data_IF_733322921121
#
_entry.id   IF_733322921121
#
_cell.length_a   1.000
_cell.length_b   1.000
_cell.length_c   1.000
_cell.angle_alpha   90.00
_cell.angle_beta   90.00
_cell.angle_gamma   90.00
#
_symmetry.space_group_name_H-M   'P 1'
#
loop_
_entity.id
_entity.type
_entity.pdbx_description
1 polymer ?
#
# COMPACT_ATOMS: atom_id res chain seq x y z
N UNK A 1 25.03 21.75 11.18
CA UNK A 1 23.98 21.57 10.22
C UNK A 1 24.41 20.94 9.18
N UNK A 2 25.15 19.79 8.64
CA UNK A 2 25.55 19.21 7.71
C UNK A 2 24.24 18.70 6.73
N UNK A 3 23.82 19.56 5.49
CA UNK A 3 23.29 19.26 4.72
C UNK A 3 23.76 17.70 4.30
N UNK A 4 22.81 16.54 4.26
CA UNK A 4 23.18 15.37 3.57
C UNK A 4 23.02 15.56 2.02
N UNK A 5 23.92 15.47 1.62
CA UNK A 5 23.68 15.71 -0.01
C UNK A 5 23.22 14.54 -0.38
N UNK A 6 22.15 14.94 -1.25
CA UNK A 6 20.90 13.69 -2.22
C UNK A 6 21.45 13.01 -2.69
N UNK A 7 21.64 11.86 -2.62
CA UNK A 7 22.98 10.81 -3.57
C UNK A 7 21.79 10.78 -4.68
N UNK A 8 22.11 10.62 -6.10
CA UNK A 8 21.32 10.05 -7.12
C UNK A 8 21.04 8.81 -6.51
N UNK A 9 20.48 8.00 -7.22
CA UNK A 9 19.77 6.79 -6.83
C UNK A 9 18.78 6.13 -6.34
N UNK A 10 18.35 4.81 -5.54
CA UNK A 10 17.38 4.34 -4.98
C UNK A 10 17.51 4.29 -3.01
N UNK A 11 16.74 4.53 -2.47
CA UNK A 11 16.59 4.10 -1.37
C UNK A 11 15.55 3.17 -1.18
N UNK A 12 15.39 1.96 -0.39
CA UNK A 12 13.95 0.77 -0.49
C UNK A 12 14.43 0.78 0.95
N UNK A 13 12.93 1.06 1.64
CA UNK A 13 12.68 1.10 2.74
C UNK A 13 12.22 -0.38 3.31
N UNK A 14 11.94 -1.44 3.84
CA UNK A 14 11.26 -2.61 4.01
C UNK A 14 11.18 -2.12 5.47
N UNK A 15 9.72 -2.41 5.77
CA UNK A 15 9.27 -2.29 6.98
C UNK A 15 8.92 -4.10 8.18
N UNK A 16 9.58 -4.18 9.17
CA UNK A 16 9.25 -5.76 9.56
C UNK A 16 8.48 -4.74 11.21
N UNK A 17 8.04 -6.08 11.83
CA UNK A 17 7.80 -6.13 12.82
C UNK A 17 7.34 -7.33 13.79
N UNK A 18 7.86 -8.45 13.13
CA UNK A 18 7.16 -9.74 13.84
C UNK A 18 8.37 -10.99 13.33
N UNK A 19 8.56 -11.63 14.16
CA UNK A 19 9.44 -13.04 14.02
C UNK A 19 8.72 -14.04 12.89
N UNK A 20 7.48 -13.67 13.06
CA UNK A 20 6.77 -14.83 12.34
C UNK A 20 7.16 -14.63 10.74
N UNK A 21 7.55 -13.27 10.26
CA UNK A 21 7.80 -13.07 9.07
C UNK A 21 9.17 -13.26 8.25
N UNK A 22 9.98 -13.75 9.32
CA UNK A 22 11.47 -13.31 9.15
C UNK A 22 11.91 -13.97 7.74
N UNK A 23 11.51 -15.14 7.65
CA UNK A 23 11.74 -15.59 6.51
C UNK A 23 11.24 -15.02 5.23
N UNK A 24 9.85 -14.79 5.28
CA UNK A 24 9.64 -14.00 4.33
C UNK A 24 10.67 -12.78 4.01
N UNK A 25 10.74 -11.91 5.31
CA UNK A 25 11.03 -10.62 5.21
C UNK A 25 12.64 -10.51 4.48
N UNK A 26 13.23 -11.85 5.48
CA UNK A 26 14.99 -11.97 4.23
C UNK A 26 14.76 -12.49 2.94
N UNK A 27 13.89 -12.72 2.18
CA UNK A 27 14.03 -13.07 1.23
C UNK A 27 13.38 -11.80 0.40
N UNK A 28 12.55 -10.76 1.05
CA UNK A 28 12.57 -9.62 0.33
C UNK A 28 13.57 -8.96 0.23
N UNK A 29 14.60 -8.90 1.10
CA UNK A 29 15.52 -8.17 1.34
C UNK A 29 16.78 -8.54 0.37
N UNK A 30 16.59 -10.14 0.54
CA UNK A 30 17.91 -10.57 -0.53
C UNK A 30 17.44 -10.25 -1.62
N UNK A 31 16.05 -10.30 -2.72
CA UNK A 31 15.59 -10.15 -3.78
C UNK A 31 15.83 -8.12 -3.70
N UNK A 32 15.75 -7.39 -2.72
CA UNK A 32 16.17 -5.65 -2.80
C UNK A 32 17.23 -5.28 -3.26
N UNK A 33 18.71 -6.47 -2.44
CA UNK A 33 19.95 -6.51 -2.72
C UNK A 33 20.24 -6.65 -3.84
N UNK A 34 19.79 -7.36 -4.73
CA UNK A 34 20.32 -8.17 -5.83
C UNK A 34 19.87 -6.83 -6.53
N UNK A 35 19.11 -6.10 -6.76
CA UNK A 35 18.53 -5.50 -7.78
C UNK A 35 20.32 -4.62 -8.17
N UNK A 36 19.79 -4.43 -10.08
CA UNK A 36 21.01 -3.75 -10.66
C UNK A 36 21.54 -2.56 -10.08
N UNK A 37 20.13 -1.98 -9.49
CA UNK A 37 20.72 -0.50 -9.23
C UNK A 37 21.20 -0.29 -8.13
N UNK A 38 21.78 -1.19 -7.43
CA UNK A 38 22.87 -0.75 -6.05
C UNK A 38 21.67 -0.13 -5.05
N UNK A 39 20.87 -0.37 -4.57
CA UNK A 39 19.85 0.68 -3.73
C UNK A 39 20.77 0.55 -2.78
N UNK A 40 20.18 1.91 -1.66
CA UNK A 40 20.64 1.88 -0.54
C UNK A 40 19.54 1.22 0.14
N UNK A 41 19.93 0.20 1.22
CA UNK A 41 18.60 -0.86 1.32
C UNK A 41 18.37 -0.48 3.42
N UNK A 42 17.39 -0.26 3.33
CA UNK A 42 17.03 0.13 4.82
C UNK A 42 15.97 -0.91 4.95
N UNK A 43 16.13 -1.64 6.26
CA UNK A 43 15.10 -2.47 7.16
C UNK A 43 14.45 -1.22 8.41
N UNK A 44 13.57 -1.09 8.61
CA UNK A 44 12.85 -0.39 9.78
C UNK A 44 12.14 -1.73 10.95
N UNK A 45 12.69 -1.59 11.78
CA UNK A 45 12.05 -2.29 12.73
C UNK A 45 11.24 -1.76 13.90
N UNK A 46 9.93 -1.99 13.92
CA UNK A 46 8.59 -1.24 14.11
C UNK A 46 8.70 -2.10 16.14
N UNK A 47 9.09 -1.22 16.80
CA UNK A 47 9.19 -1.44 18.13
C UNK A 47 9.70 -2.77 18.60
N UNK A 48 10.58 -3.73 17.58
CA UNK A 48 11.50 -4.80 17.84
C UNK A 48 12.54 -4.88 17.64
N UNK A 49 13.00 -4.93 18.97
CA UNK A 49 14.52 -4.48 19.20
C UNK A 49 15.49 -5.90 18.84
N UNK A 50 14.30 -7.18 19.38
CA UNK A 50 15.58 -8.51 19.16
C UNK A 50 15.73 -8.98 16.92
N UNK A 51 13.92 -8.27 16.70
CA UNK A 51 14.11 -8.63 15.57
C UNK A 51 15.08 -7.86 14.86
N UNK A 52 14.97 -6.61 15.15
CA UNK A 52 16.42 -5.85 14.41
C UNK A 52 17.66 -6.34 14.62
N UNK A 53 18.11 -6.90 15.86
CA UNK A 53 19.29 -7.35 16.17
C UNK A 53 19.70 -8.50 15.13
N UNK A 54 18.65 -9.15 14.81
CA UNK A 54 18.96 -10.99 14.18
C UNK A 54 19.08 -10.46 12.71
N UNK A 55 18.21 -9.47 12.08
CA UNK A 55 18.54 -8.48 10.56
C UNK A 55 19.89 -7.92 10.45
N UNK A 56 20.12 -7.48 11.64
CA UNK A 56 21.54 -6.74 11.63
C UNK A 56 22.86 -7.25 11.50
N UNK A 57 22.81 -8.59 11.59
CA UNK A 57 23.62 -10.09 12.14
C UNK A 57 23.13 -10.46 10.38
N UNK A 58 22.19 -11.16 9.61
CA UNK A 58 21.82 -11.71 8.64
C UNK A 58 22.53 -10.87 7.68
N UNK A 59 22.30 -9.30 7.55
CA UNK A 59 22.53 -8.52 6.91
C UNK A 59 23.57 -7.47 6.80
N UNK A 60 24.50 -8.04 7.16
CA UNK A 60 25.65 -6.84 7.27
C UNK A 60 26.12 -5.67 6.15
N UNK A 61 25.52 -5.76 5.20
CA UNK A 61 25.57 -4.37 4.74
C UNK A 61 24.74 -3.69 4.06
N UNK A 62 23.14 -3.70 5.25
CA UNK A 62 22.11 -3.32 5.18
C UNK A 62 21.63 -2.65 6.48
N UNK A 63 20.95 -0.97 6.18
CA UNK A 63 21.16 -0.32 7.24
C UNK A 63 19.86 -0.91 8.42
N UNK A 64 20.12 -1.70 8.97
CA UNK A 64 18.85 -1.54 9.86
C UNK A 64 18.28 -0.71 11.09
N UNK A 65 17.29 -0.03 10.95
CA UNK A 65 17.05 1.05 12.10
C UNK A 65 15.60 0.75 12.72
N UNK A 66 15.58 1.28 13.93
CA UNK A 66 14.43 0.83 14.70
C UNK A 66 13.43 2.31 14.44
N UNK A 67 12.25 1.87 14.51
CA UNK A 67 10.89 2.52 13.83
C UNK A 67 11.50 3.81 15.25
N UNK A 68 11.25 5.04 14.96
CA UNK A 68 11.95 6.24 16.46
C UNK A 68 10.69 6.97 15.98
N UNK A 69 9.01 6.68 15.83
CA UNK A 69 8.09 7.17 15.60
C UNK A 69 6.82 6.31 16.25
N UNK A 70 5.80 6.70 16.31
CA UNK A 70 4.73 5.97 17.05
C UNK A 70 4.79 4.65 16.09
N UNK A 71 4.25 3.52 16.87
CA UNK A 71 4.54 2.28 16.39
C UNK A 71 3.17 2.27 15.41
N UNK A 72 3.67 1.56 14.46
CA UNK A 72 2.40 1.36 13.07
C UNK A 72 3.11 1.56 11.54
N UNK A 73 2.43 1.05 10.93
CA UNK A 73 3.42 0.94 9.66
C UNK A 73 3.91 2.69 8.71
N UNK A 74 2.63 3.52 9.36
CA UNK A 74 3.02 5.01 9.05
C UNK A 74 3.91 5.50 9.29
N UNK A 75 4.58 4.95 10.74
CA UNK A 75 5.48 5.68 11.37
C UNK A 75 6.69 4.94 11.03
N UNK A 76 6.74 3.74 10.88
CA UNK A 76 7.99 2.72 10.56
C UNK A 76 8.66 3.55 8.43
N UNK A 77 7.61 3.15 7.67
CA UNK A 77 7.58 4.39 6.95
C UNK A 77 8.19 5.84 7.23
N UNK A 78 7.83 6.39 7.51
CA UNK A 78 8.35 7.64 8.06
C UNK A 78 10.21 7.92 8.80
N UNK A 79 10.33 6.79 9.53
CA UNK A 79 11.98 6.27 10.23
C UNK A 79 12.58 6.11 9.01
N UNK A 80 12.25 5.00 7.95
CA UNK A 80 12.84 4.85 6.83
C UNK A 80 12.83 6.06 5.77
N UNK A 81 11.95 6.80 6.02
CA UNK A 81 12.23 8.21 5.09
C UNK A 81 13.15 9.05 5.48
N UNK A 82 13.35 9.24 6.84
CA UNK A 82 14.61 9.87 7.60
C UNK A 82 15.86 9.48 7.58
N UNK A 83 15.87 7.93 7.71
CA UNK A 83 17.01 7.44 7.11
C UNK A 83 17.76 7.53 5.99
N UNK A 84 16.75 7.34 5.05
CA UNK A 84 17.21 7.75 3.27
C UNK A 84 17.66 8.85 2.94
N UNK A 85 18.89 8.58 2.04
CA UNK A 85 19.48 9.39 0.90
C UNK A 85 19.36 9.96 -0.08
N UNK A 86 19.03 8.71 -0.96
CA UNK A 86 18.50 8.93 -2.18
C UNK A 86 17.51 10.36 -2.66
N UNK A 87 17.38 10.39 -3.66
CA UNK A 87 16.80 11.19 -4.78
C UNK A 87 14.95 10.62 -4.49
N UNK A 88 14.88 9.00 -4.89
CA UNK A 88 13.43 8.06 -4.75
C UNK A 88 14.01 7.53 -3.79
N UNK A 89 12.78 7.27 -2.85
CA UNK A 89 12.73 6.07 -2.20
C UNK A 89 11.28 5.19 -2.53
N UNK A 90 11.61 3.80 -2.89
CA UNK A 90 10.35 2.70 -3.10
C UNK A 90 10.25 2.29 -1.63
N UNK A 91 9.46 2.05 -1.11
CA UNK A 91 8.47 1.09 -0.42
C UNK A 91 8.07 -0.79 -1.15
N UNK A 92 8.33 -1.53 -0.16
CA UNK A 92 8.04 -2.61 -0.31
C UNK A 92 8.06 -3.70 1.14
N UNK A 93 6.59 -3.99 1.19
CA UNK A 93 6.24 -4.68 2.25
C UNK A 93 7.40 -6.08 2.35
N UNK A 94 7.63 -6.30 3.51
CA UNK A 94 8.31 -7.56 4.25
C UNK A 94 7.90 -8.85 3.91
N UNK A 95 6.50 -9.41 3.42
CA UNK A 95 5.73 -10.51 2.53
C UNK A 95 5.52 -10.27 1.37
N UNK A 96 6.59 -8.80 0.57
CA UNK A 96 6.33 -8.54 -0.97
C UNK A 96 8.01 -9.32 -1.43
N UNK A 97 8.15 -10.00 -2.34
CA UNK A 97 9.25 -10.09 -3.12
C UNK A 97 9.40 -9.71 -4.69
N UNK A 98 10.23 -8.26 -5.23
CA UNK A 98 10.27 -7.62 -6.34
C UNK A 98 11.50 -8.50 -7.23
N UNK A 99 10.57 -8.37 -8.57
CA UNK A 99 11.20 -9.13 -9.33
C UNK A 99 12.58 -8.27 -9.62
N UNK A 100 13.48 -8.73 -10.45
CA UNK A 100 14.69 -8.34 -11.28
C UNK A 100 14.64 -7.13 -11.95
N UNK A 101 13.68 -6.58 -12.29
CA UNK A 101 14.05 -5.69 -13.29
C UNK A 101 12.67 -4.55 -12.26
N UNK A 102 12.80 -4.49 -10.91
CA UNK A 102 11.28 -3.93 -10.03
C UNK A 102 11.50 -2.30 -9.87
N UNK A 103 12.98 -2.11 -9.65
CA UNK A 103 13.75 -0.79 -9.50
C UNK A 103 13.60 0.08 -11.01
N UNK A 104 14.32 -0.65 -12.14
CA UNK A 104 14.35 -0.26 -12.99
C UNK A 104 12.97 0.02 -13.98
N UNK A 105 11.85 -0.48 -13.19
CA UNK A 105 10.56 -0.64 -13.99
C UNK A 105 9.75 1.25 -13.31
N UNK A 106 10.10 1.00 -12.00
CA UNK A 106 9.71 2.21 -10.99
C UNK A 106 10.25 3.21 -11.39
N UNK A 107 11.41 3.42 -12.07
CA UNK A 107 12.25 4.29 -12.64
C UNK A 107 11.99 4.63 -13.65
N UNK A 108 11.42 3.71 -15.02
CA UNK A 108 10.57 4.55 -16.01
C UNK A 108 9.09 5.42 -16.08
N UNK A 109 8.41 5.06 -14.61
CA UNK A 109 7.83 6.14 -14.06
C UNK A 109 7.64 7.32 -14.07
N UNK A 110 9.30 7.65 -13.73
CA UNK A 110 10.06 9.24 -12.99
C UNK A 110 10.14 9.92 -14.09
N UNK A 111 10.07 9.38 -15.60
CA UNK A 111 10.97 10.09 -16.71
C UNK A 111 9.97 11.58 -16.68
N UNK A 112 8.62 11.60 -16.51
CA UNK A 112 8.31 12.77 -16.23
C UNK A 112 8.09 13.63 -14.94
N UNK A 113 8.60 14.98 -14.88
CA UNK A 113 8.93 15.31 -13.72
C UNK A 113 7.66 15.50 -12.88
N UNK A 114 6.58 15.91 -13.59
CA UNK A 114 5.31 16.18 -12.75
C UNK A 114 5.18 14.79 -12.07
N UNK A 115 5.76 13.20 -12.04
CA UNK A 115 5.66 12.28 -11.91
C UNK A 115 6.22 11.96 -10.34
N UNK A 116 5.04 12.09 -9.12
CA UNK A 116 5.81 12.32 -7.87
C UNK A 116 5.67 11.21 -6.82
N UNK A 117 4.65 9.79 -7.68
CA UNK A 117 4.60 8.67 -7.35
C UNK A 117 4.81 7.93 -7.93
N UNK A 118 5.01 6.69 -7.96
CA UNK A 118 4.89 5.65 -8.77
C UNK A 118 4.66 4.41 -8.05
N UNK A 119 3.49 3.40 -8.66
CA UNK A 119 3.13 1.63 -8.59
C UNK A 119 3.74 0.98 -9.34
N UNK A 120 3.75 -0.61 -8.50
CA UNK A 120 4.41 -1.64 -9.45
C UNK A 120 3.12 -2.46 -9.31
N UNK A 121 2.66 -3.85 -10.29
CA UNK A 121 1.82 -4.63 -9.84
C UNK A 121 2.05 -5.62 -8.71
N UNK A 122 1.05 -6.06 -7.88
CA UNK A 122 1.81 -7.18 -7.02
C UNK A 122 0.68 -8.39 -7.31
N UNK A 123 1.62 -9.40 -7.49
CA UNK A 123 0.55 -10.58 -7.83
C UNK A 123 0.80 -11.20 -6.59
N UNK A 124 -0.39 -12.16 -6.24
CA UNK A 124 -0.65 -12.77 -5.15
C UNK A 124 0.36 -14.02 -5.39
N UNK A 125 0.95 -14.37 -4.16
CA UNK A 125 1.26 -15.66 -3.84
C UNK A 125 0.65 -16.69 -2.98
N UNK A 126 -0.14 -17.06 -3.17
CA UNK A 126 -1.30 -17.98 -1.94
C UNK A 126 -0.58 -18.67 -1.12
N UNK A 127 -0.65 -18.98 -0.22
CA UNK A 127 0.07 -19.85 0.73
C UNK A 127 -0.90 -21.27 0.53
N UNK A 128 -0.60 -22.19 0.14
CA UNK A 128 -1.73 -23.71 -0.45
C UNK A 128 -2.60 -22.99 -1.78
N UNK A 129 -3.42 -23.11 -1.50
CA UNK A 129 -4.67 -22.88 -3.13
C UNK A 129 -5.25 -21.67 -3.09
N UNK A 130 -5.42 -20.88 -4.73
CA UNK A 130 -6.40 -19.72 -4.11
C UNK A 130 -7.86 -20.28 -4.18
N UNK A 131 -8.18 -19.51 -2.78
CA UNK A 131 -9.73 -20.23 -2.96
C UNK A 131 -10.64 -19.68 -4.19
N UNK A 132 -11.55 -21.04 -4.20
CA UNK A 132 -12.08 -21.00 -5.71
C UNK A 132 -13.47 -20.08 -5.70
N UNK A 133 -13.58 -19.78 -4.14
CA UNK A 133 -14.92 -18.36 -4.43
C UNK A 133 -14.14 -17.11 -4.07
N UNK A 134 -13.02 -16.32 -4.06
CA UNK A 134 -11.75 -15.29 -4.27
C UNK A 134 -12.56 -14.80 -5.40
N UNK A 135 -13.08 -13.14 -5.74
CA UNK A 135 -13.25 -12.85 -6.81
C UNK A 135 -12.42 -11.91 -7.16
N UNK A 136 -11.05 -12.10 -8.16
CA UNK A 136 -10.10 -10.87 -8.88
C UNK A 136 -10.33 -9.93 -8.94
N UNK A 137 -11.82 -9.26 -8.89
CA UNK A 137 -11.92 -7.51 -8.41
C UNK A 137 -11.38 -7.49 -6.99
N UNK A 138 -11.55 -8.20 -6.49
CA UNK A 138 -11.21 -7.91 -4.72
C UNK A 138 -10.18 -8.24 -4.17
N UNK A 139 -8.85 -8.63 -4.93
CA UNK A 139 -7.28 -8.87 -4.77
C UNK A 139 -6.86 -7.86 -3.68
N UNK A 140 -7.23 -6.91 -3.97
CA UNK A 140 -7.42 -5.33 -3.01
C UNK A 140 -6.86 -5.98 -1.51
N UNK A 141 -8.42 -6.09 -1.54
CA UNK A 141 -8.22 -7.28 -0.01
C UNK A 141 -7.03 -7.77 0.79
N UNK A 142 -6.35 -8.35 -0.18
CA UNK A 142 -5.07 -8.93 0.08
C UNK A 142 -3.89 -8.17 -0.40
N UNK A 143 -3.62 -7.07 -0.50
CA UNK A 143 -3.35 -6.25 -1.44
C UNK A 143 -2.57 -6.54 -2.60
N UNK A 144 -3.37 -6.96 -3.74
CA UNK A 144 -2.79 -7.26 -4.63
C UNK A 144 -3.35 -6.76 -5.96
N UNK A 145 -3.04 -6.48 -6.93
CA UNK A 145 -3.71 -6.13 -8.11
C UNK A 145 -4.87 -6.86 -8.98
N UNK A 146 -5.92 -5.97 -8.78
CA UNK A 146 -7.01 -6.75 -8.81
C UNK A 146 -7.54 -6.50 -10.32
N UNK A 147 -8.55 -6.83 -11.05
CA UNK A 147 -9.30 -6.82 -12.23
C UNK A 147 -10.07 -5.60 -11.97
N UNK A 148 -9.79 -4.69 -13.00
CA UNK A 148 -10.97 -3.00 -12.92
C UNK A 148 -9.90 -2.22 -12.38
N UNK A 149 -8.75 -2.24 -11.92
CA UNK A 149 -7.61 -1.59 -11.55
C UNK A 149 -7.28 -1.01 -12.70
N UNK A 150 -6.79 0.72 -12.58
CA UNK A 150 -6.63 1.42 -13.51
C UNK A 150 -4.69 0.74 -13.80
N UNK A 151 -4.28 0.45 -14.65
CA UNK A 151 -3.20 -0.11 -14.68
C UNK A 151 -2.04 0.99 -15.82
N UNK A 152 -2.50 1.79 -16.39
CA UNK A 152 -1.98 2.41 -17.23
C UNK A 152 -2.23 4.12 -17.08
N UNK A 153 -1.52 4.64 -17.40
CA UNK A 153 -1.79 6.25 -17.14
C UNK A 153 -1.98 6.56 -15.33
N UNK A 154 -2.34 7.90 -15.15
CA UNK A 154 -2.55 8.39 -14.10
C UNK A 154 -3.37 7.71 -13.00
N UNK A 155 -3.18 6.83 -12.11
CA UNK A 155 -4.16 6.60 -10.99
C UNK A 155 -4.24 7.47 -9.98
N UNK A 156 -4.85 6.90 -8.75
CA UNK A 156 -5.20 7.79 -7.24
C UNK A 156 -4.20 7.36 -6.58
N UNK A 157 -3.96 6.30 -5.84
CA UNK A 157 -2.61 6.02 -5.71
C UNK A 157 -2.09 4.24 -5.73
N UNK A 158 -0.94 4.08 -5.74
CA UNK A 158 -0.24 3.31 -5.73
C UNK A 158 -0.70 1.78 -4.78
N UNK A 159 -0.61 0.54 -4.53
CA UNK A 159 -0.39 -0.26 -3.69
C UNK A 159 0.51 -0.36 -2.68
N UNK A 160 -0.11 0.13 -1.27
CA UNK A 160 0.84 0.15 -0.35
C UNK A 160 2.07 -0.71 -0.25
N UNK A 161 1.58 -2.00 -0.97
CA UNK A 161 3.39 -3.21 -0.87
C UNK A 161 4.41 -2.67 -2.01
N UNK A 162 3.98 -2.03 -2.59
CA UNK A 162 4.63 -1.90 -4.22
C UNK A 162 4.23 0.05 -4.26
N UNK A 163 5.22 0.49 -3.79
CA UNK A 163 5.09 1.96 -4.63
C UNK A 163 6.76 2.50 -4.45
N UNK A 164 6.58 3.78 -4.85
CA UNK A 164 8.14 4.67 -4.78
C UNK A 164 7.21 6.30 -4.50
N UNK A 165 8.38 7.11 -4.17
CA UNK A 165 8.14 8.69 -4.06
C UNK A 165 9.27 9.54 -4.74
N UNK A 166 9.31 10.63 -5.24
CA UNK A 166 10.14 11.47 -5.09
C UNK A 166 10.54 11.94 -3.54
N UNK A 167 11.50 12.06 -2.84
CA UNK A 167 12.00 11.93 -1.08
C UNK A 167 11.91 13.50 -0.99
N UNK A 168 12.17 14.23 -1.85
CA UNK A 168 11.48 15.66 -1.47
C UNK A 168 10.20 16.40 -1.59
N UNK A 169 9.60 15.27 -2.10
CA UNK A 169 7.77 16.08 -2.44
C UNK A 169 7.38 14.85 -0.86
N UNK A 170 7.63 13.89 -0.65
CA UNK A 170 7.39 13.31 0.24
C UNK A 170 7.62 13.51 1.52
N UNK A 171 9.07 14.33 1.89
CA UNK A 171 8.72 15.25 3.01
C UNK A 171 8.33 16.06 2.94
N UNK A 172 8.23 16.96 1.92
CA UNK A 172 7.68 18.45 1.99
C UNK A 172 6.35 18.36 2.57
N UNK A 173 5.47 17.13 2.29
CA UNK A 173 4.16 16.99 2.86
C UNK A 173 3.97 16.60 4.10
N UNK A 174 5.02 16.68 4.72
CA UNK A 174 4.86 15.70 5.92
C UNK A 174 4.48 13.97 5.98
N UNK A 175 5.04 12.92 4.94
CA UNK A 175 4.72 12.09 5.03
C UNK A 175 4.05 10.96 5.34
N UNK A 176 3.78 10.52 5.95
CA UNK A 176 2.30 9.37 5.95
C UNK A 176 1.92 9.80 7.33
N UNK A 177 0.58 9.54 7.35
CA UNK A 177 -0.22 10.17 8.34
C UNK A 177 -0.11 8.34 9.36
N UNK A 178 0.46 8.83 10.63
CA UNK A 178 1.03 7.25 11.16
C UNK A 178 -0.24 7.40 12.48
N UNK A 179 -1.92 7.63 11.93
CA UNK A 179 -2.81 7.61 12.76
C UNK A 179 -3.77 6.51 11.72
N UNK A 180 -3.00 6.56 10.45
CA UNK A 180 -3.84 5.91 9.90
C UNK A 180 -2.89 4.68 9.12
N UNK A 181 -3.38 3.76 8.62
CA UNK A 181 -2.77 2.32 8.03
C UNK A 181 -2.96 1.25 9.50
N UNK A 182 -2.11 -0.14 9.00
CA UNK A 182 -2.93 -1.34 9.74
C UNK A 182 -2.32 -1.01 10.96
N UNK A 183 -3.23 -1.06 12.40
CA UNK A 183 -2.84 -1.48 13.62
C UNK A 183 -3.09 -2.09 14.45
N UNK A 184 -2.44 -3.16 14.59
CA UNK A 184 -2.25 -4.38 15.20
C UNK A 184 -3.40 -5.22 14.40
N UNK A 185 -4.20 -5.74 14.68
CA UNK A 185 -5.12 -7.26 14.29
C UNK A 185 -6.40 -5.80 13.23
N UNK A 186 -6.47 -5.13 13.38
CA UNK A 186 -7.09 -3.93 12.79
C UNK A 186 -6.94 -4.23 11.18
N UNK A 187 -7.68 -4.43 10.31
CA UNK A 187 -6.78 -4.24 8.38
C UNK A 187 -7.27 -2.84 7.57
N UNK A 188 -6.68 -1.80 8.77
CA UNK A 188 -7.17 -0.32 8.25
C UNK A 188 -6.21 0.11 7.47
N UNK A 189 -6.50 0.36 6.10
CA UNK A 189 -5.54 0.79 5.04
C UNK A 189 -5.98 2.06 4.89
N UNK A 190 -5.11 2.61 3.58
CA UNK A 190 -5.72 4.36 3.09
C UNK A 190 -4.46 5.15 3.50
N UNK A 191 -3.51 4.94 4.52
CA UNK A 191 -2.33 5.62 4.31
C UNK A 191 -1.44 6.10 3.11
N UNK A 192 -1.35 5.35 2.21
CA UNK A 192 -1.01 5.51 0.82
C UNK A 192 -1.66 6.16 0.18
N UNK A 193 -3.38 6.10 0.29
CA UNK A 193 -4.75 6.41 -0.40
C UNK A 193 -4.33 8.42 0.31
N UNK A 194 -4.29 8.42 1.20
CA UNK A 194 -4.67 9.93 2.16
C UNK A 194 -3.29 11.07 1.88
N UNK A 195 -2.28 9.97 1.85
CA UNK A 195 -0.87 10.61 1.31
C UNK A 195 -1.24 11.27 0.03
N UNK A 196 -1.15 10.37 -1.02
CA UNK A 196 -1.75 10.48 -2.39
C UNK A 196 -2.66 11.98 -2.71
N UNK A 197 -3.78 11.37 -1.33
CA UNK A 197 -4.39 12.84 -2.26
C UNK A 197 -3.92 14.08 -1.43
N UNK A 198 -3.07 14.39 -0.41
CA UNK A 198 -2.20 15.49 -0.16
C UNK A 198 -0.94 16.07 -0.91
N UNK A 199 -0.66 14.89 -1.87
CA UNK A 199 0.45 15.05 -2.63
C UNK A 199 -0.48 15.86 -4.22
N UNK A 200 -1.32 15.60 -4.66
CA UNK A 200 -2.12 16.20 -5.49
C UNK A 200 -2.97 17.49 -5.21
N UNK A 201 -3.41 17.78 -4.11
CA UNK A 201 -3.94 18.56 -3.15
C UNK A 201 -2.41 19.67 -2.63
N UNK A 202 -1.56 19.72 -3.20
CA UNK A 202 -0.27 20.48 -2.45
C UNK A 202 0.49 20.62 -4.24
N UNK A 203 0.17 20.22 -5.31
CA UNK A 203 0.75 20.44 -6.21
C UNK A 203 -0.51 19.70 -7.64
N UNK A 204 -1.17 20.44 -7.74
CA UNK A 204 -2.62 19.95 -8.72
C UNK A 204 -1.97 19.56 -9.63
N UNK A 205 -0.93 19.76 -10.34
CA UNK A 205 -0.19 19.73 -12.25
C UNK A 205 0.82 17.79 -11.17
N UNK A 206 0.78 17.43 -10.10
CA UNK A 206 1.67 16.34 -9.99
C UNK A 206 0.93 15.25 -10.17
N UNK A 207 1.24 13.85 -10.98
CA UNK A 207 0.75 12.63 -11.20
C UNK A 207 1.15 11.82 -10.43
N UNK A 208 0.23 10.94 -10.63
CA UNK A 208 0.48 8.81 -9.58
C UNK A 208 0.22 8.41 -10.74
N UNK A 209 1.52 7.38 -11.20
CA UNK A 209 1.40 6.19 -12.16
C UNK A 209 1.49 5.31 -11.89
N UNK A 210 1.06 4.17 -12.60
CA UNK A 210 1.36 2.94 -12.52
C UNK A 210 2.21 2.42 -13.45
N UNK A 211 3.41 1.19 -13.24
CA UNK A 211 4.04 0.73 -14.23
C UNK A 211 4.02 -0.56 -13.96
N UNK A 212 3.49 -1.95 -14.54
CA UNK A 212 2.51 -2.79 -14.31
C UNK A 212 4.23 -4.04 -14.16
N UNK A 213 5.00 -3.34 -14.77
CA UNK A 213 6.76 -4.25 -14.91
C UNK A 213 7.01 -4.78 -13.98
N UNK A 214 7.32 -3.19 -13.00
CA UNK A 214 7.55 -3.15 -11.60
C UNK A 214 6.85 -3.94 -10.74
N UNK A 215 6.49 -4.94 -11.02
CA UNK A 215 5.82 -6.13 -10.47
C UNK A 215 6.76 -6.56 -8.93
N UNK A 216 6.07 -6.85 -7.72
CA UNK A 216 6.06 -7.20 -6.74
C UNK A 216 5.32 -9.24 -6.47
N UNK A 217 5.35 -9.85 -5.77
CA UNK A 217 5.20 -11.16 -5.55
C UNK A 217 4.63 -11.01 -4.24
N UNK A 218 3.72 -10.91 -3.79
CA UNK A 218 2.53 -10.77 -2.60
C UNK A 218 2.49 -11.71 -1.65
N UNK A 219 2.56 -12.33 -0.60
CA UNK A 219 2.39 -13.18 0.09
C UNK A 219 1.56 -13.63 0.61
N UNK A 220 0.17 -14.36 0.45
CA UNK A 220 -1.03 -14.45 0.88
C UNK A 220 -1.26 -15.03 2.21
N UNK A 221 -1.48 -14.99 3.19
CA UNK A 221 -1.11 -16.21 4.41
C UNK A 221 -2.52 -16.73 4.12
N UNK A 222 -3.02 -17.85 4.86
CA UNK A 222 -4.26 -18.76 5.25
C UNK A 222 -5.04 -17.51 5.72
N UNK A 223 -5.12 -17.43 7.04
CA UNK A 223 -6.00 -15.87 7.96
C UNK A 223 -6.22 -15.01 6.87
N UNK A 224 -5.44 -14.67 5.63
CA UNK A 224 -6.22 -13.54 4.90
C UNK A 224 -7.16 -14.39 3.68
N UNK A 225 -7.13 -15.45 3.75
CA UNK A 225 -8.03 -16.27 2.79
C UNK A 225 -9.34 -16.73 3.22
N UNK A 226 -9.86 -16.40 4.44
CA UNK A 226 -10.98 -16.76 5.21
C UNK A 226 -12.12 -15.48 4.43
N UNK A 227 -13.44 -15.45 4.59
CA UNK A 227 -14.34 -15.19 4.10
C UNK A 227 -14.65 -13.94 5.18
N UNK A 228 -14.22 -14.17 6.42
CA UNK A 228 -14.56 -13.29 7.85
C UNK A 228 -13.65 -12.37 7.33
N UNK A 229 -12.33 -12.79 7.10
CA UNK A 229 -11.29 -11.40 6.57
C UNK A 229 -11.65 -11.07 5.46
N UNK A 230 -11.88 -11.61 4.36
CA UNK A 230 -12.34 -10.91 3.67
C UNK A 230 -13.47 -9.50 3.54
N UNK A 231 -14.96 -9.93 4.56
CA UNK A 231 -16.17 -9.45 4.91
C UNK A 231 -15.22 -7.91 5.66
N UNK A 232 -14.27 -8.52 6.63
CA UNK A 232 -14.09 -7.14 7.17
C UNK A 232 -13.05 -6.40 6.94
N UNK A 233 -12.56 -6.61 5.89
CA UNK A 233 -11.55 -5.79 5.72
C UNK A 233 -12.59 -4.93 4.47
N UNK A 234 -13.18 -5.41 3.46
CA UNK A 234 -13.98 -4.50 2.96
C UNK A 234 -15.13 -3.96 3.87
N UNK A 235 -15.28 -3.94 4.87
CA UNK A 235 -15.92 -2.93 6.19
C UNK A 235 -15.36 -1.79 6.75
N UNK A 236 -13.74 -1.85 7.16
CA UNK A 236 -12.90 -1.12 7.05
C UNK A 236 -12.36 -0.24 5.59
N UNK A 237 -12.40 -0.87 4.77
CA UNK A 237 -11.93 0.14 3.93
C UNK A 237 -13.63 1.00 3.59
N UNK A 238 -14.61 0.78 3.86
CA UNK A 238 -15.98 1.52 3.98
C UNK A 238 -15.52 2.58 4.58
N UNK A 239 -15.42 2.05 6.36
CA UNK A 239 -14.77 3.30 7.02
C UNK A 239 -13.90 4.55 6.41
N UNK A 240 -12.68 3.84 6.34
CA UNK A 240 -11.73 4.85 6.00
C UNK A 240 -12.55 5.91 4.64
N UNK A 241 -12.64 5.27 3.65
CA UNK A 241 -13.15 6.04 2.58
C UNK A 241 -14.43 7.34 3.11
N UNK A 242 -15.18 6.89 4.12
CA UNK A 242 -15.94 7.77 4.95
C UNK A 242 -15.27 8.96 5.51
N UNK A 243 -13.71 8.42 6.40
CA UNK A 243 -13.20 9.73 6.70
C UNK A 243 -12.00 10.55 5.50
N UNK A 244 -11.80 9.50 4.61
CA UNK A 244 -11.28 10.53 3.31
C UNK A 244 -11.97 11.68 3.02
N UNK A 245 -13.13 11.43 2.53
CA UNK A 245 -13.91 11.93 2.02
C UNK A 245 -13.81 13.56 2.00
N UNK A 246 -13.45 14.26 3.74
CA UNK A 246 -13.80 15.62 3.61
C UNK A 246 -12.61 15.95 3.05
N UNK A 247 -11.53 15.02 3.08
CA UNK A 247 -9.90 15.30 2.20
C UNK A 247 -10.22 15.56 0.95
N UNK A 248 -11.24 14.22 0.43
CA UNK A 248 -10.41 14.30 -1.16
C UNK A 248 -12.22 15.00 -1.83
N UNK A 249 -10.91 15.28 -2.59
CA UNK A 249 -12.23 16.00 -4.17
C UNK A 249 -13.24 15.32 -4.66
N UNK A 250 -14.00 15.75 -4.85
CA UNK A 250 -14.90 14.88 -5.98
C UNK A 250 -14.55 14.04 -6.73
N UNK A 251 -13.76 14.84 -7.64
CA UNK A 251 -12.52 14.00 -8.62
C UNK A 251 -12.07 12.63 -8.39
N UNK A 252 -11.47 12.87 -6.97
CA UNK A 252 -10.87 11.28 -6.48
C UNK A 252 -11.89 10.32 -6.09
N UNK A 253 -12.67 10.71 -6.26
CA UNK A 253 -13.97 9.40 -5.75
C UNK A 253 -14.74 8.91 -6.88
N UNK A 254 -14.71 9.49 -8.10
CA UNK A 254 -15.17 9.21 -9.66
C UNK A 254 -14.38 7.39 -9.79
N UNK A 255 -13.22 7.34 -9.34
CA UNK A 255 -12.74 5.95 -9.86
C UNK A 255 -13.21 4.84 -9.36
N UNK A 256 -13.84 5.04 -7.35
CA UNK A 256 -14.38 4.53 -6.94
C UNK A 256 -15.89 3.98 -7.36
N UNK A 257 -16.56 5.22 -7.91
CA UNK A 257 -18.23 5.36 -8.45
C UNK A 257 -17.93 4.55 -9.58
N UNK A 258 -17.30 4.50 -10.72
CA UNK A 258 -16.97 4.28 -11.45
C UNK A 258 -16.85 2.34 -11.27
N UNK A 259 -15.51 2.10 -10.68
CA UNK A 259 -15.83 0.62 -10.20
C UNK A 259 -16.47 -0.26 -9.95
N UNK A 260 -17.70 0.37 -8.94
CA UNK A 260 -18.98 -0.08 -7.98
C UNK A 260 -20.08 -0.48 -8.86
N UNK A 261 -19.84 1.02 -10.42
CA UNK A 261 -21.26 0.69 -11.17
C UNK A 261 -20.78 -0.04 -12.34
N UNK A 262 -19.88 0.02 -12.47
CA UNK A 262 -19.48 -0.78 -13.93
C UNK A 262 -18.52 -2.09 -13.81
N UNK A 263 -17.29 -2.27 -13.07
CA UNK A 263 -17.00 -2.62 -12.66
C UNK A 263 -17.69 -4.42 -12.16
N UNK A 264 -18.18 -3.94 -10.72
CA UNK A 264 -18.66 -4.97 -10.25
C UNK A 264 -20.03 -5.70 -10.80
N UNK A 265 -20.66 -5.05 -11.33
CA UNK A 265 -22.35 -5.18 -11.75
C UNK A 265 -22.04 -6.45 -12.75
N UNK A 266 -21.03 -6.11 -14.25
CA UNK A 266 -20.12 -7.25 -14.49
C UNK A 266 -19.90 -8.15 -14.88
N UNK A 267 -19.21 -8.28 -13.16
CA UNK A 267 -18.44 -9.45 -12.77
C UNK A 267 -19.69 -9.88 -12.04
N UNK A 268 -20.67 -9.38 -11.40
CA UNK A 268 -21.72 -10.25 -11.25
C UNK A 268 -22.55 -11.08 -12.22
N UNK A 269 -22.75 -10.62 -13.66
CA UNK A 269 -23.37 -11.10 -14.57
C UNK A 269 -21.93 -12.09 -15.24
N UNK A 270 -20.93 -11.94 -15.71
CA UNK A 270 -20.23 -12.35 -15.75
C UNK A 270 -20.08 -14.37 -15.02
N UNK A 271 -19.81 -13.88 -13.46
CA UNK A 271 -19.70 -15.44 -12.73
C UNK A 271 -21.07 -16.10 -12.76
N UNK A 272 -22.60 -15.51 -12.89
CA UNK A 272 -24.14 -15.67 -12.94
C UNK A 272 -23.87 -16.46 -14.47
N UNK A 273 -23.20 -16.12 -15.37
CA UNK A 273 -23.73 -16.66 -16.95
C UNK A 273 -22.39 -17.78 -16.81
N UNK A 274 -21.46 -17.63 -16.62
CA UNK A 274 -20.38 -18.49 -16.39
C UNK A 274 -21.12 -19.78 -15.30
N UNK A 275 -21.59 -19.79 -14.43
CA UNK A 275 -22.61 -21.06 -13.43
C UNK A 275 -24.11 -21.36 -14.34
N UNK A 276 -24.25 -20.96 -15.08
CA UNK A 276 -25.07 -21.18 -15.83
C UNK A 276 -24.62 -22.13 -17.40
N UNK A 277 -23.78 -21.50 -17.79
CA UNK A 277 -23.02 -22.39 -18.90
C UNK A 277 -22.30 -23.78 -18.00
N UNK A 278 -22.57 -23.85 -16.90
CA UNK A 278 -21.97 -25.55 -16.24
C UNK A 278 -20.47 -25.01 -15.95
N UNK A 279 -19.94 -23.94 -16.35
CA UNK A 279 -18.45 -23.86 -16.20
C UNK A 279 -18.26 -23.91 -14.52
N UNK A 280 -17.74 -24.57 -13.54
CA UNK A 280 -17.22 -24.76 -12.46
C UNK A 280 -18.80 -23.79 -11.68
N UNK A 281 -20.24 -24.43 -11.62
CA UNK A 281 -20.90 -23.36 -10.97
C UNK A 281 -21.00 -23.18 -9.48
N UNK A 282 -21.00 -23.59 -8.77
CA UNK A 282 -20.51 -23.61 -7.45
C UNK A 282 -19.66 -23.02 -7.04
N UNK A 283 -18.39 -22.60 -7.54
CA UNK A 283 -17.22 -21.68 -7.39
C UNK A 283 -17.91 -20.35 -7.85
N UNK A 284 -18.23 -19.85 -8.90
CA UNK A 284 -19.03 -18.61 -9.48
C UNK A 284 -19.98 -18.16 -8.81
N UNK A 285 -20.73 -19.17 -8.50
CA UNK A 285 -21.67 -18.46 -7.41
C UNK A 285 -21.40 -18.11 -6.05
N UNK A 286 -20.64 -18.72 -5.44
CA UNK A 286 -19.69 -17.88 -4.18
C UNK A 286 -18.90 -16.98 -4.64
N UNK A 287 -18.55 -16.68 -5.66
CA UNK A 287 -17.43 -15.29 -6.30
C UNK A 287 -18.77 -14.40 -6.62
N UNK A 288 -19.54 -14.83 -7.05
CA UNK A 288 -20.83 -13.49 -7.43
C UNK A 288 -21.23 -13.01 -5.95
N UNK A 289 -21.91 -14.20 -5.37
CA UNK A 289 -21.99 -13.90 -3.86
C UNK A 289 -20.85 -12.98 -2.66
N UNK A 290 -19.91 -13.42 -2.89
CA UNK A 290 -18.68 -12.66 -2.20
C UNK A 290 -18.64 -11.30 -3.17
N UNK A 291 -18.99 -10.99 -4.42
CA UNK A 291 -18.68 -9.80 -4.92
C UNK A 291 -19.98 -8.71 -4.52
N UNK A 292 -20.92 -9.33 -4.11
CA UNK A 292 -22.13 -8.48 -3.70
C UNK A 292 -21.72 -8.52 -2.05
N UNK A 293 -21.46 -9.38 -1.54
CA UNK A 293 -21.28 -9.55 0.14
C UNK A 293 -20.37 -8.75 0.45
N UNK A 294 -18.99 -8.27 -0.31
CA UNK A 294 -17.82 -7.05 -0.18
C UNK A 294 -18.46 -5.94 -0.46
N UNK A 295 -19.45 -5.81 -1.24
CA UNK A 295 -19.81 -3.80 -1.98
C UNK A 295 -20.36 -3.76 -0.21
N UNK A 296 -21.83 -4.63 -0.17
CA UNK A 296 -22.44 -4.89 1.16
C UNK A 296 -21.78 -4.29 2.73
N UNK A 297 -20.47 -5.29 2.39
CA UNK A 297 -19.80 -4.55 3.82
C UNK A 297 -19.47 -3.58 3.60
N UNK A 298 -18.22 -3.10 2.14
CA UNK A 298 -17.96 -1.60 2.35
C UNK A 298 -19.16 -0.33 2.70
N UNK A 299 -20.26 -0.59 2.24
CA UNK A 299 -21.60 0.15 1.95
C UNK A 299 -21.66 0.69 3.52
N UNK A 300 -22.18 -0.41 4.32
CA UNK A 300 -21.93 -0.37 5.75
C UNK A 300 -21.14 0.30 6.66
N UNK A 301 -19.89 -0.29 6.28
CA UNK A 301 -18.53 0.81 7.19
C UNK A 301 -18.48 1.88 6.38
N UNK A 302 -18.73 2.10 5.12
CA UNK A 302 -19.31 3.46 4.86
C UNK A 302 -20.30 4.46 5.73
N UNK A 303 -21.43 3.92 5.73
CA UNK A 303 -22.03 4.72 6.82
C UNK A 303 -22.31 4.38 8.20
N UNK A 304 -21.77 3.68 8.72
CA UNK A 304 -20.79 3.35 9.87
C UNK A 304 -20.57 4.57 10.18
N UNK A 305 -18.86 4.30 9.59
CA UNK A 305 -17.93 5.90 9.46
C UNK A 305 -18.43 6.75 9.45
N UNK A 306 -19.68 7.13 8.96
CA UNK A 306 -20.13 9.00 8.74
C UNK A 306 -20.64 9.15 10.30
N UNK A 307 -21.73 8.00 10.83
CA UNK A 307 -22.17 8.13 11.94
C UNK A 307 -21.64 8.47 12.91
N UNK A 308 -20.36 7.50 13.43
CA UNK A 308 -19.45 7.17 14.35
C UNK A 308 -18.05 8.37 14.49
N UNK A 309 -17.78 8.65 13.65
CA UNK A 309 -15.78 9.06 13.23
C UNK A 309 -15.88 10.52 13.22
N UNK A 310 -15.33 11.39 14.38
CA UNK A 310 -14.83 12.59 14.32
C UNK A 310 -14.06 12.72 12.35
N UNK A 311 -14.26 13.86 12.44
CA UNK A 311 -13.86 13.84 10.92
C UNK A 311 -12.30 14.23 10.78
N UNK A 312 -11.60 13.25 10.15
CA UNK A 312 -10.19 13.17 9.84
C UNK A 312 -9.80 14.52 9.61
N UNK A 313 -10.56 14.99 8.58
CA UNK A 313 -10.07 16.55 8.28
C UNK A 313 -9.80 17.71 9.39
N UNK A 314 -10.60 17.49 10.69
CA UNK A 314 -10.74 18.54 11.91
C UNK A 314 -9.05 18.35 12.46
N UNK A 315 -9.06 17.05 12.11
CA UNK A 315 -7.41 16.20 13.13
C UNK A 315 -6.16 16.44 11.99
N UNK A 316 -6.11 16.63 10.98
CA UNK A 316 -5.02 17.00 10.22
C UNK A 316 -4.93 18.41 10.25
N UNK A 317 -5.95 19.07 10.39
CA UNK A 317 -5.75 21.04 10.43
C UNK A 317 -5.48 21.26 11.68
N UNK A 318 -6.20 20.26 12.97
CA UNK A 318 -5.06 20.84 14.17
C UNK A 318 -3.48 20.12 14.33
N UNK A 319 -3.14 19.19 12.89
CA UNK A 319 -1.46 19.01 12.68
C UNK A 319 -0.68 19.79 12.05
N UNK A 320 -1.86 20.62 10.56
CA UNK A 320 -0.61 21.50 10.11
C UNK A 320 0.52 22.49 10.80
N UNK A 321 -0.35 22.73 12.04
CA UNK A 321 0.61 23.67 13.44
C UNK A 321 1.69 23.13 13.63
N UNK A 322 1.83 21.95 13.48
CA UNK A 322 3.51 21.05 13.97
C UNK A 322 3.89 19.98 12.70
N UNK A 323 4.50 20.90 11.97
CA UNK A 323 5.41 21.06 11.28
C UNK A 323 6.59 20.04 11.80
N UNK A 324 7.58 18.75 11.13
CA UNK A 324 8.07 18.10 11.52
C UNK A 324 9.78 18.93 11.75
N UNK A 325 9.25 19.76 13.48
CA UNK A 325 10.74 20.84 13.42
C UNK A 325 12.27 19.73 13.34
N UNK A 326 13.09 19.59 12.67
CA UNK A 326 14.43 18.78 12.66
C UNK A 326 14.43 19.09 14.26
N UNK A 327 14.36 18.06 15.32
CA UNK A 327 15.45 18.22 16.32
C UNK A 327 16.74 18.34 16.33
N UNK A 328 17.17 19.62 16.91
CA UNK A 328 18.37 20.30 17.07
C UNK A 328 18.54 19.11 18.08
N UNK A 329 19.38 18.29 17.81
CA UNK A 329 20.47 18.15 19.39
C UNK A 329 21.77 16.84 18.12
#
# INVERSE_FOLDING_TARGET
>A
MGSRSVRPGWSVVVCAYTFERLELTSACIRAVVAQPEQPEVIVVTDHNDELGAVLRSRFPGVTVVPNSQRRGLGGARNSGVAAASAALVAFVDDDAEPSSAWLAGLAAGFRDPRVVAVGGDAEPVWEGSSPAWFPDEYLWVVGCSYRGMARDGSVRNPLGCNMAFRRDVLVAVGGFDQMLGRIGNVPFGLEETELCVRLIKADSSARIVMVPQAAVRHHVPPGRQRPGYFLQRCFYEGVGKAQLRDLASSAALSSERSYALRVLPVAVLREVAGAIRLDRPVARLFKAAAIVGGLGAAATGYAWGRLRTPQLAERLQARGEHAIVPSDD
#
